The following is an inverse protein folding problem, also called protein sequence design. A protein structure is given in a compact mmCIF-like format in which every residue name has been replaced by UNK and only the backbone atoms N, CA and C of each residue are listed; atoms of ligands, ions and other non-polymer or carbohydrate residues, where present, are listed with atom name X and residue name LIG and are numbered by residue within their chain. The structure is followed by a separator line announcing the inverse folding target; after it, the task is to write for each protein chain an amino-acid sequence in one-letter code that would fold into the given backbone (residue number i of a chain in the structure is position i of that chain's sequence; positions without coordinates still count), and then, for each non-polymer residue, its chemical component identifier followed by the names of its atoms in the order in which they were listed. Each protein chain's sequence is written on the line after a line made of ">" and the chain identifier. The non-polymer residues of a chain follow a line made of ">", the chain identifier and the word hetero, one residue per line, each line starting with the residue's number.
data_IF_740991764672
#
_entry.id   IF_740991764672
#
_cell.length_a   1.000
_cell.length_b   1.000
_cell.length_c   1.000
_cell.angle_alpha   90.00
_cell.angle_beta   90.00
_cell.angle_gamma   90.00
#
_symmetry.space_group_name_H-M   'P 1'
#
loop_
_entity.id
_entity.type
_entity.pdbx_description
1 polymer ?
#
# COMPACT_ATOMS: atom_id res chain seq x y z
N UNK A 1 108.86 30.74 -36.67
CA UNK A 1 108.18 30.92 -37.73
C UNK A 1 107.51 29.35 -37.81
N UNK A 2 106.15 29.01 -37.71
CA UNK A 2 105.94 27.98 -38.46
C UNK A 2 104.06 27.78 -37.97
N UNK A 3 103.33 28.74 -38.83
CA UNK A 3 102.23 28.02 -38.58
C UNK A 3 100.80 26.91 -38.75
N UNK A 4 100.05 26.34 -38.47
CA UNK A 4 99.57 25.12 -38.79
C UNK A 4 97.97 25.37 -39.05
N UNK A 5 97.40 25.58 -39.77
CA UNK A 5 95.35 26.08 -39.77
C UNK A 5 95.11 24.64 -39.50
N UNK A 6 93.67 24.38 -38.87
CA UNK A 6 92.81 23.12 -39.19
C UNK A 6 91.61 23.77 -40.20
N UNK A 7 91.38 22.74 -41.17
CA UNK A 7 90.25 22.83 -42.25
C UNK A 7 89.47 21.55 -42.33
N UNK A 8 88.16 21.81 -42.55
CA UNK A 8 87.11 20.52 -43.34
C UNK A 8 87.12 19.32 -42.68
N UNK A 9 85.60 19.32 -41.34
CA UNK A 9 84.97 18.27 -41.28
C UNK A 9 83.40 18.97 -40.97
N UNK A 10 83.20 20.42 -41.51
CA UNK A 10 81.78 20.87 -41.85
C UNK A 10 81.24 20.48 -43.41
N UNK A 11 81.88 20.16 -43.94
CA UNK A 11 81.37 20.22 -45.44
C UNK A 11 80.48 18.69 -45.47
N UNK A 12 80.33 17.28 -44.87
CA UNK A 12 80.00 16.48 -45.01
C UNK A 12 78.49 16.15 -44.34
N UNK A 13 78.34 16.58 -42.97
CA UNK A 13 76.78 16.25 -42.72
C UNK A 13 75.90 17.45 -43.35
N UNK A 14 76.33 18.65 -43.96
CA UNK A 14 75.44 19.32 -44.60
C UNK A 14 74.97 18.44 -46.44
N UNK A 15 75.39 17.81 -46.32
CA UNK A 15 75.39 16.86 -48.20
C UNK A 15 74.53 15.53 -47.73
N UNK A 16 74.29 15.08 -46.39
CA UNK A 16 73.36 14.23 -46.19
C UNK A 16 71.92 14.46 -46.42
N UNK A 17 71.71 16.08 -45.76
CA UNK A 17 70.33 16.11 -45.62
C UNK A 17 69.32 16.83 -46.60
N UNK A 18 70.49 17.00 -47.37
CA UNK A 18 69.67 17.07 -48.44
C UNK A 18 69.65 16.02 -49.76
N UNK A 19 69.72 14.05 -48.95
CA UNK A 19 69.93 13.27 -49.73
C UNK A 19 68.34 12.29 -49.26
N UNK A 20 67.87 12.49 -48.15
CA UNK A 20 66.25 11.84 -47.56
C UNK A 20 65.26 12.95 -47.73
N UNK A 21 64.77 13.09 -48.56
CA UNK A 21 63.51 13.72 -49.16
C UNK A 21 62.47 14.04 -48.46
N UNK A 22 62.93 14.40 -46.98
CA UNK A 22 61.67 14.43 -45.64
C UNK A 22 61.43 16.04 -45.84
N UNK A 23 60.52 15.90 -46.55
CA UNK A 23 59.79 17.29 -46.39
C UNK A 23 59.21 17.57 -45.02
N UNK A 24 60.25 18.12 -43.85
CA UNK A 24 59.24 18.93 -42.65
C UNK A 24 58.69 20.34 -43.41
N UNK A 25 57.38 20.05 -43.22
CA UNK A 25 56.24 21.12 -43.78
C UNK A 25 56.36 22.39 -42.44
N UNK A 26 56.49 23.32 -42.84
CA UNK A 26 57.11 24.74 -41.78
C UNK A 26 55.70 24.70 -40.69
N UNK A 27 56.66 24.61 -39.18
CA UNK A 27 55.82 24.59 -38.10
C UNK A 27 54.92 25.66 -37.75
N UNK A 28 54.99 26.75 -38.25
CA UNK A 28 54.46 27.72 -38.59
C UNK A 28 52.89 27.74 -38.59
N UNK A 29 52.21 27.15 -39.19
CA UNK A 29 50.49 26.67 -39.60
C UNK A 29 50.15 26.12 -38.16
N UNK A 30 50.59 25.22 -37.10
CA UNK A 30 50.46 24.45 -35.97
C UNK A 30 50.26 25.88 -34.78
N UNK A 31 51.85 26.98 -35.33
CA UNK A 31 52.08 27.79 -34.15
C UNK A 31 50.53 28.83 -33.68
N UNK A 32 50.50 29.26 -35.50
CA UNK A 32 49.33 29.56 -35.80
C UNK A 32 47.83 29.12 -35.58
N UNK A 33 47.77 28.01 -35.50
CA UNK A 33 46.26 27.25 -34.86
C UNK A 33 46.15 27.05 -33.30
N UNK A 34 47.49 27.05 -32.72
CA UNK A 34 47.44 27.35 -31.64
C UNK A 34 47.47 28.51 -30.77
N UNK A 35 48.02 29.26 -31.35
CA UNK A 35 47.47 31.09 -30.98
C UNK A 35 46.27 31.02 -31.13
N UNK A 36 45.63 30.83 -32.31
CA UNK A 36 44.03 30.73 -32.44
C UNK A 36 43.03 30.37 -31.35
N UNK A 37 43.37 28.64 -31.16
CA UNK A 37 42.67 28.01 -29.71
C UNK A 37 42.69 28.66 -28.57
N UNK A 38 43.81 29.22 -28.30
CA UNK A 38 44.39 30.01 -27.19
C UNK A 38 43.69 31.83 -27.06
N UNK A 39 43.73 32.40 -28.49
CA UNK A 39 42.50 33.41 -27.82
C UNK A 39 41.19 32.97 -28.23
N UNK A 40 40.75 32.06 -28.59
CA UNK A 40 39.24 31.25 -28.34
C UNK A 40 38.83 31.03 -26.94
N UNK A 41 39.96 30.59 -26.53
CA UNK A 41 40.09 29.51 -24.86
C UNK A 41 39.62 31.04 -23.83
N UNK A 42 40.67 31.88 -24.20
CA UNK A 42 40.50 33.34 -23.59
C UNK A 42 39.43 34.22 -24.01
N UNK A 43 39.18 34.21 -24.73
CA UNK A 43 37.41 34.36 -25.11
C UNK A 43 36.59 33.95 -24.52
N UNK A 44 36.23 32.69 -24.77
CA UNK A 44 35.56 32.02 -23.81
C UNK A 44 35.32 31.82 -22.30
N UNK A 45 36.62 32.29 -21.69
CA UNK A 45 36.70 32.44 -20.50
C UNK A 45 36.40 33.57 -19.89
N UNK A 46 36.35 35.05 -20.88
CA UNK A 46 36.01 36.62 -20.80
C UNK A 46 34.66 36.15 -20.98
N UNK A 47 33.93 35.52 -21.55
CA UNK A 47 32.73 35.48 -21.43
C UNK A 47 32.01 34.72 -20.45
N UNK A 48 32.22 33.49 -20.18
CA UNK A 48 31.93 32.69 -19.05
C UNK A 48 32.16 34.03 -17.65
N UNK A 49 32.88 34.79 -17.84
CA UNK A 49 33.47 35.77 -16.50
C UNK A 49 32.24 36.92 -16.77
N UNK A 50 31.79 36.92 -17.51
CA UNK A 50 31.13 38.42 -17.57
C UNK A 50 29.55 38.02 -17.72
N UNK A 51 29.03 36.57 -18.25
CA UNK A 51 27.82 35.95 -18.57
C UNK A 51 27.43 35.12 -17.39
N UNK A 52 28.01 34.93 -16.26
CA UNK A 52 28.00 33.84 -15.22
C UNK A 52 27.19 34.55 -14.04
N UNK A 53 25.74 33.62 -13.58
CA UNK A 53 25.36 34.50 -12.72
C UNK A 53 25.71 34.76 -11.53
N UNK A 54 25.29 35.00 -10.20
CA UNK A 54 25.91 35.21 -9.16
C UNK A 54 25.26 33.90 -8.55
N UNK A 55 26.58 32.67 -8.02
CA UNK A 55 25.76 31.75 -7.19
C UNK A 55 24.82 32.00 -6.21
N UNK A 56 23.55 31.13 -6.11
CA UNK A 56 22.54 31.72 -5.07
C UNK A 56 23.16 31.00 -3.44
N UNK A 57 22.97 32.30 -2.49
CA UNK A 57 23.95 31.80 -1.52
C UNK A 57 22.99 31.19 -0.62
N UNK A 58 24.07 30.11 0.22
CA UNK A 58 24.13 28.54 0.69
C UNK A 58 22.80 28.59 1.30
N UNK A 59 22.80 29.87 1.88
CA UNK A 59 21.64 29.89 3.25
C UNK A 59 20.04 30.27 2.77
N UNK A 60 19.86 30.44 1.42
CA UNK A 60 18.81 30.79 1.25
C UNK A 60 17.89 29.30 0.70
N UNK A 61 18.96 28.38 -0.16
CA UNK A 61 18.55 27.15 -0.47
C UNK A 61 18.60 25.87 0.54
N UNK A 62 19.27 26.19 1.04
CA UNK A 62 19.48 25.28 2.70
C UNK A 62 18.64 25.29 3.77
N UNK A 63 17.84 26.54 4.35
CA UNK A 63 17.14 26.94 5.02
C UNK A 63 15.98 26.40 4.13
N UNK A 64 15.56 26.68 3.34
CA UNK A 64 14.23 26.77 2.91
C UNK A 64 13.83 25.03 3.00
N UNK A 65 15.20 24.59 2.35
CA UNK A 65 14.93 22.85 2.52
C UNK A 65 14.87 21.98 3.88
N UNK A 66 15.52 22.71 4.91
CA UNK A 66 15.79 22.26 6.58
C UNK A 66 13.89 22.33 6.58
N UNK A 67 13.76 23.36 6.59
CA UNK A 67 12.22 23.89 6.65
C UNK A 67 11.02 22.92 6.27
N UNK A 68 11.07 22.77 4.79
CA UNK A 68 10.16 22.23 4.17
C UNK A 68 10.16 20.14 4.92
N UNK A 69 11.64 20.20 4.97
CA UNK A 69 11.67 18.49 5.85
C UNK A 69 11.33 18.65 7.12
N UNK A 70 11.40 19.88 8.13
CA UNK A 70 10.63 19.83 9.40
C UNK A 70 9.35 19.70 9.57
N UNK A 71 8.80 20.32 8.23
CA UNK A 71 7.30 20.50 8.45
C UNK A 71 6.47 18.94 7.47
N UNK A 72 7.42 18.22 6.65
CA UNK A 72 7.13 16.95 6.37
C UNK A 72 7.28 16.12 7.65
N UNK A 73 8.11 16.13 8.54
CA UNK A 73 8.57 15.49 9.46
C UNK A 73 7.76 15.29 10.21
N UNK A 74 6.72 16.48 10.84
CA UNK A 74 5.76 16.82 11.59
C UNK A 74 4.57 16.00 11.14
N UNK A 75 4.45 16.25 9.98
CA UNK A 75 3.02 15.64 9.80
C UNK A 75 3.27 14.12 9.31
N UNK A 76 4.05 13.63 9.23
CA UNK A 76 4.96 12.27 9.10
C UNK A 76 4.73 11.61 10.88
N UNK A 77 5.21 12.38 11.59
CA UNK A 77 4.48 11.90 13.12
C UNK A 77 3.21 12.07 13.97
N UNK A 78 2.68 12.79 13.04
CA UNK A 78 0.94 13.13 13.59
C UNK A 78 0.32 12.25 12.59
N UNK A 79 0.53 11.56 11.44
CA UNK A 79 0.35 11.03 11.17
C UNK A 79 0.62 9.63 11.96
N UNK A 80 1.50 9.51 12.31
CA UNK A 80 1.52 8.11 13.60
C UNK A 80 1.29 7.90 14.64
N UNK A 81 0.83 9.00 15.43
CA UNK A 81 -0.09 9.28 16.33
C UNK A 81 -1.07 8.93 16.36
N UNK A 82 -1.67 9.58 14.91
CA UNK A 82 -3.25 9.26 14.90
C UNK A 82 -3.37 7.92 14.73
N UNK A 83 -2.58 7.10 13.95
CA UNK A 83 -2.50 5.90 13.59
C UNK A 83 -2.31 4.89 14.91
N UNK A 84 -1.41 5.05 15.88
CA UNK A 84 -1.29 4.72 16.74
C UNK A 84 -2.52 4.83 17.79
N UNK A 85 -3.21 6.13 18.02
CA UNK A 85 -4.44 5.94 18.81
C UNK A 85 -5.44 5.56 18.37
N UNK A 86 -5.63 5.42 16.52
CA UNK A 86 -6.95 4.65 16.20
C UNK A 86 -6.43 3.09 16.90
N UNK A 87 -5.44 2.21 16.82
CA UNK A 87 -5.15 1.15 17.12
C UNK A 87 -5.44 1.12 18.57
N UNK A 88 -4.42 1.80 19.15
CA UNK A 88 -5.58 1.78 20.76
C UNK A 88 -6.90 1.77 20.86
N UNK A 89 -7.51 2.85 20.54
CA UNK A 89 -8.80 2.85 20.94
C UNK A 89 -9.82 1.68 19.86
N UNK A 90 -9.42 0.81 18.93
CA UNK A 90 -9.46 -0.16 18.30
C UNK A 90 -9.41 -1.34 19.25
N UNK A 91 -8.22 -1.26 20.16
CA UNK A 91 -7.56 -2.15 20.82
C UNK A 91 -9.01 -2.85 22.06
N UNK A 92 -9.63 -3.30 22.00
CA UNK A 92 -10.97 -3.34 23.47
C UNK A 92 -10.03 -3.63 24.02
N UNK A 93 -9.71 -3.56 25.76
CA UNK A 93 -8.72 -3.74 26.62
C UNK A 93 -9.39 -4.79 27.37
N UNK A 94 -8.31 -6.07 27.20
CA UNK A 94 -8.81 -6.98 27.85
C UNK A 94 -8.90 -6.61 29.73
N UNK A 95 -9.91 -7.16 30.32
CA UNK A 95 -9.57 -7.29 31.56
C UNK A 95 -8.27 -8.06 32.26
N UNK A 96 -7.25 -8.76 31.94
CA UNK A 96 -5.95 -8.43 31.52
C UNK A 96 -5.21 -7.22 31.61
N UNK A 97 -5.09 -6.51 31.50
CA UNK A 97 -4.76 -5.10 30.75
C UNK A 97 -4.37 -4.48 32.26
N UNK A 98 -5.78 -4.04 32.67
CA UNK A 98 -5.82 -3.66 33.91
C UNK A 98 -5.49 -4.36 35.01
N UNK A 99 -6.12 -5.71 35.28
CA UNK A 99 -4.90 -6.26 35.86
C UNK A 99 -3.07 -6.05 36.22
N UNK A 100 -2.92 -6.28 34.57
CA UNK A 100 -1.72 -6.42 34.94
C UNK A 100 -0.78 -4.95 35.23
N UNK A 101 -1.63 -3.72 34.89
CA UNK A 101 -1.29 -2.58 35.61
C UNK A 101 -1.52 -2.32 37.10
N UNK A 102 -2.58 -3.33 37.16
CA UNK A 102 -2.50 -3.02 38.76
C UNK A 102 -1.25 -3.96 39.47
N UNK A 103 -0.97 -5.51 38.83
CA UNK A 103 0.17 -5.94 39.50
C UNK A 103 1.46 -5.11 39.04
N UNK A 104 1.90 -4.50 38.33
CA UNK A 104 2.58 -3.41 37.98
C UNK A 104 2.53 -2.55 39.15
N UNK A 105 1.71 -2.14 39.39
CA UNK A 105 1.43 -0.73 40.86
C UNK A 105 1.65 -1.37 41.73
N UNK A 106 1.29 -2.58 41.91
CA UNK A 106 1.67 -3.26 43.22
C UNK A 106 3.20 -3.42 43.51
N UNK A 107 3.80 -4.14 42.36
CA UNK A 107 5.15 -4.44 41.97
C UNK A 107 5.85 -2.99 42.09
N UNK A 108 5.61 -2.05 42.03
CA UNK A 108 6.37 -0.95 41.97
C UNK A 108 5.92 0.13 43.15
N UNK A 109 4.83 -0.51 43.98
CA UNK A 109 4.46 -0.07 45.59
C UNK A 109 5.87 -0.73 46.29
N UNK A 110 6.08 -1.92 46.13
CA UNK A 110 6.80 -2.57 47.30
C UNK A 110 7.66 -2.62 46.83
N UNK A 111 8.64 -2.02 45.92
CA UNK A 111 9.83 -1.72 45.53
C UNK A 111 10.18 -0.28 45.77
N UNK A 112 8.96 0.68 46.17
CA UNK A 112 9.44 2.18 46.49
C UNK A 112 9.26 1.98 48.23
N UNK A 113 8.41 1.02 49.06
CA UNK A 113 8.59 0.66 50.45
C UNK A 113 9.91 -0.32 50.41
N UNK A 114 10.43 -1.15 49.82
CA UNK A 114 11.59 -2.12 50.25
C UNK A 114 12.85 -0.83 49.93
N UNK A 115 12.56 0.15 49.22
CA UNK A 115 13.63 1.18 49.53
C UNK A 115 13.28 2.27 50.43
N UNK A 116 12.65 2.30 51.35
CA UNK A 116 12.57 3.34 52.11
C UNK A 116 12.77 2.65 53.70
N UNK A 117 12.97 1.26 53.93
CA UNK A 117 13.41 0.17 54.59
C UNK A 117 15.08 -0.34 55.18
N UNK A 118 15.91 0.41 54.15
CA UNK A 118 17.05 0.37 54.01
C UNK A 118 17.91 1.34 53.69
N UNK A 119 18.21 1.82 54.88
CA UNK A 119 19.23 2.49 55.71
C UNK A 119 20.30 1.72 56.71
N UNK A 120 20.76 0.59 56.20
CA UNK A 120 22.07 0.12 56.53
C UNK A 120 22.74 -0.61 55.87
N UNK A 121 24.04 -0.21 55.57
CA UNK A 121 25.23 -0.83 55.09
C UNK A 121 25.90 -1.94 55.81
N UNK A 122 25.69 -3.24 54.78
CA UNK A 122 26.76 -4.00 54.88
C UNK A 122 27.41 -4.81 53.95
N UNK A 123 28.55 -4.78 53.73
CA UNK A 123 29.48 -5.84 52.59
C UNK A 123 29.70 -7.04 52.80
N UNK A 124 29.30 -8.08 52.00
CA UNK A 124 30.02 -9.21 52.02
C UNK A 124 29.88 -9.33 50.64
N UNK A 125 30.69 -10.57 50.02
CA UNK A 125 31.41 -10.94 48.46
C UNK A 125 30.48 -12.07 48.33
N UNK A 126 30.83 -12.17 46.74
CA UNK A 126 31.42 -14.15 46.16
C UNK A 126 30.56 -14.79 47.00
N UNK A 127 29.83 -16.33 45.86
CA UNK A 127 30.51 -17.20 45.83
C UNK A 127 29.14 -17.99 44.58
N UNK A 128 30.01 -18.72 43.84
CA UNK A 128 29.34 -19.67 43.14
C UNK A 128 29.00 -21.16 43.80
N UNK A 129 27.97 -21.72 43.36
CA UNK A 129 27.88 -23.40 42.85
C UNK A 129 25.94 -23.35 41.83
N UNK A 130 26.41 -24.47 41.65
CA UNK A 130 25.44 -25.49 40.80
C UNK A 130 24.35 -25.91 41.86
N UNK A 131 23.44 -26.47 40.90
CA UNK A 131 22.65 -27.82 41.28
C UNK A 131 21.08 -28.17 40.93
N UNK A 132 20.08 -28.45 40.03
CA UNK A 132 19.38 -29.42 39.41
C UNK A 132 18.73 -29.90 40.66
N UNK A 133 17.50 -30.48 40.39
CA UNK A 133 16.66 -30.36 39.25
C UNK A 133 15.10 -29.43 39.43
N UNK A 134 14.31 -29.48 39.31
CA UNK A 134 13.46 -29.65 38.03
C UNK A 134 12.51 -28.82 36.85
N UNK A 135 12.75 -29.88 35.95
CA UNK A 135 11.08 -28.71 34.87
C UNK A 135 9.75 -29.66 34.60
N UNK A 136 8.91 -29.44 35.16
CA UNK A 136 7.46 -30.11 34.34
C UNK A 136 6.79 -29.09 32.94
N UNK A 137 6.17 -29.69 32.41
CA UNK A 137 5.27 -29.29 31.31
C UNK A 137 6.24 -28.05 30.32
N UNK A 138 6.67 -28.72 29.44
CA UNK A 138 6.40 -28.22 27.82
C UNK A 138 5.98 -28.91 27.06
N UNK A 139 4.85 -27.87 26.52
CA UNK A 139 4.13 -28.91 25.31
C UNK A 139 3.42 -28.18 24.48
N UNK A 140 4.66 -28.13 23.35
CA UNK A 140 4.24 -26.82 22.32
C UNK A 140 3.26 -27.90 20.97
N UNK A 141 2.06 -27.33 20.86
CA UNK A 141 1.59 -28.15 19.97
C UNK A 141 2.56 -27.67 18.20
N UNK A 142 2.61 -29.01 18.01
CA UNK A 142 3.41 -29.12 16.40
C UNK A 142 2.40 -30.60 16.36
N UNK A 143 1.77 -30.85 15.27
CA UNK A 143 0.79 -32.04 14.76
C UNK A 143 1.57 -31.38 13.55
N UNK A 144 1.84 -31.95 12.29
CA UNK A 144 2.18 -33.56 11.92
C UNK A 144 1.41 -33.12 10.77
N UNK A 145 1.39 -33.08 10.00
CA UNK A 145 0.86 -33.25 8.36
C UNK A 145 0.67 -34.74 8.08
N UNK A 146 -0.15 -36.01 8.36
CA UNK A 146 -0.10 -37.19 7.81
C UNK A 146 -0.36 -37.14 6.27
N UNK A 147 0.20 -37.67 5.36
CA UNK A 147 0.10 -37.58 4.47
C UNK A 147 -0.48 -39.11 4.05
N UNK A 148 -2.11 -39.16 3.05
CA UNK A 148 -2.89 -40.70 3.16
C UNK A 148 -1.65 -41.23 2.30
N UNK A 149 -1.53 -42.54 2.69
CA UNK A 149 -0.65 -43.24 1.41
C UNK A 149 -2.26 -43.99 0.99
N UNK A 150 -2.50 -43.15 -0.59
CA UNK A 150 -3.38 -44.05 -1.42
C UNK A 150 -2.13 -45.27 -1.95
N UNK A 151 -2.95 -46.62 -1.66
CA UNK A 151 -2.31 -47.75 -2.47
C UNK A 151 -2.90 -47.47 -4.07
N UNK A 152 -2.59 -47.70 -5.03
CA UNK A 152 -2.22 -47.70 -6.15
C UNK A 152 -1.48 -48.49 -7.11
N UNK A 153 -1.25 -49.79 -6.91
CA UNK A 153 -1.04 -51.01 -7.64
C UNK A 153 -1.33 -50.84 -8.75
N UNK A 154 -0.17 -50.48 -9.74
CA UNK A 154 -0.66 -50.73 -11.29
C UNK A 154 0.78 -50.86 -11.70
N UNK A 155 1.27 -52.36 -12.21
CA UNK A 155 2.45 -52.31 -12.60
C UNK A 155 2.63 -51.98 -13.84
N UNK A 156 3.22 -51.02 -14.59
CA UNK A 156 3.50 -50.43 -16.10
C UNK A 156 5.30 -50.63 -15.93
N UNK A 157 5.80 -50.98 -17.19
CA UNK A 157 6.94 -51.33 -17.54
C UNK A 157 7.49 -49.96 -16.89
N UNK A 158 8.77 -50.15 -16.46
CA UNK A 158 9.41 -48.74 -16.11
C UNK A 158 10.54 -48.36 -17.36
N UNK A 159 10.77 -47.63 -18.09
CA UNK A 159 11.62 -46.87 -18.63
C UNK A 159 12.43 -46.77 -18.13
N UNK A 160 14.02 -47.08 -17.81
CA UNK A 160 15.09 -46.59 -17.28
C UNK A 160 15.33 -45.42 -17.57
N UNK A 161 15.48 -45.10 -18.78
CA UNK A 161 16.07 -43.89 -19.68
C UNK A 161 16.45 -42.03 -18.84
N UNK A 162 14.51 -42.17 -18.68
CA UNK A 162 14.35 -40.83 -18.12
C UNK A 162 15.21 -40.35 -16.86
N UNK A 163 15.06 -41.09 -16.21
CA UNK A 163 15.86 -41.05 -14.67
C UNK A 163 17.53 -40.51 -14.69
N UNK A 164 18.57 -40.95 -15.70
CA UNK A 164 19.57 -40.53 -15.83
C UNK A 164 19.83 -38.84 -16.43
N UNK A 165 19.12 -38.28 -17.15
CA UNK A 165 19.22 -37.01 -17.42
C UNK A 165 18.51 -36.27 -16.75
N UNK A 166 17.92 -36.88 -15.75
CA UNK A 166 17.35 -35.47 -14.85
C UNK A 166 18.02 -35.52 -13.35
N UNK A 167 19.13 -36.18 -12.64
CA UNK A 167 20.11 -36.10 -12.09
C UNK A 167 21.19 -35.79 -12.79
N UNK A 168 21.47 -35.58 -13.88
CA UNK A 168 22.33 -34.56 -14.62
C UNK A 168 21.83 -33.18 -14.64
N UNK A 169 20.48 -32.65 -14.73
CA UNK A 169 19.66 -31.53 -15.06
C UNK A 169 19.68 -31.10 -13.69
N UNK A 170 19.80 -31.71 -12.50
CA UNK A 170 19.14 -31.08 -11.20
C UNK A 170 20.79 -31.12 -10.39
N UNK A 171 22.04 -32.06 -10.15
CA UNK A 171 23.22 -32.09 -10.04
C UNK A 171 23.85 -30.55 -9.56
N UNK A 172 23.29 -29.68 -10.44
CA UNK A 172 23.47 -28.26 -9.37
C UNK A 172 23.13 -27.39 -8.95
N UNK A 173 22.15 -27.90 -7.98
CA UNK A 173 21.12 -28.03 -6.93
C UNK A 173 21.33 -28.23 -5.56
N UNK A 174 22.42 -29.68 -5.74
CA UNK A 174 23.19 -30.15 -4.92
C UNK A 174 24.33 -29.69 -4.15
N UNK A 175 25.30 -28.46 -5.08
CA UNK A 175 25.87 -27.44 -4.57
C UNK A 175 25.59 -26.59 -3.99
N UNK A 176 25.73 -26.36 -2.87
CA UNK A 176 25.75 -25.22 -2.12
C UNK A 176 26.63 -24.19 -2.55
N UNK A 177 26.35 -22.89 -2.92
CA UNK A 177 26.78 -21.96 -3.20
C UNK A 177 28.15 -21.71 -2.39
N UNK A 178 29.52 -21.17 -2.78
CA UNK A 178 30.12 -20.97 -1.70
C UNK A 178 30.33 -19.73 -1.57
N UNK A 179 29.86 -18.80 -2.58
CA UNK A 179 29.24 -17.11 -1.89
C UNK A 179 28.15 -17.15 -0.46
N UNK A 180 28.53 -16.62 0.69
CA UNK A 180 28.28 -16.58 1.78
C UNK A 180 28.27 -14.78 1.56
N UNK A 181 27.32 -14.52 1.49
CA UNK A 181 27.26 -13.06 1.56
C UNK A 181 27.05 -12.38 3.32
N UNK A 182 27.84 -11.69 3.70
CA UNK A 182 27.74 -10.77 4.83
C UNK A 182 26.20 -9.89 5.08
N UNK A 183 25.64 -10.50 5.20
CA UNK A 183 24.21 -9.98 5.74
C UNK A 183 24.51 -9.09 7.12
N UNK A 184 24.45 -7.65 6.38
CA UNK A 184 24.99 -6.59 7.77
C UNK A 184 23.07 -6.75 8.52
N UNK A 185 23.21 -7.34 9.35
CA UNK A 185 22.20 -7.42 10.06
C UNK A 185 21.61 -6.22 11.24
N UNK A 186 22.24 -5.59 11.24
CA UNK A 186 22.26 -3.94 11.78
C UNK A 186 21.77 -2.81 10.94
N UNK A 187 20.72 -2.20 11.07
CA UNK A 187 20.15 -1.18 10.35
C UNK A 187 21.33 0.22 10.23
N UNK A 188 22.28 0.64 9.49
CA UNK A 188 22.61 1.75 9.69
C UNK A 188 22.57 2.87 10.06
N UNK A 189 23.07 3.73 10.88
CA UNK A 189 22.56 4.99 11.01
C UNK A 189 22.62 6.36 9.90
N UNK A 190 21.32 5.74 9.34
CA UNK A 190 21.35 6.69 7.93
C UNK A 190 20.95 8.11 8.34
N UNK A 191 20.95 8.06 9.48
CA UNK A 191 20.65 10.04 9.54
C UNK A 191 22.23 10.52 10.10
N UNK A 192 23.07 9.65 10.81
CA UNK A 192 24.46 10.42 10.74
C UNK A 192 24.96 10.21 9.32
N UNK A 193 24.56 8.91 8.64
CA UNK A 193 25.23 9.18 7.38
C UNK A 193 24.61 10.25 6.60
N UNK A 194 23.51 10.51 6.19
CA UNK A 194 22.91 11.50 6.10
C UNK A 194 23.41 12.97 5.91
N UNK A 195 23.73 12.95 7.09
CA UNK A 195 24.35 14.47 8.03
C UNK A 195 26.15 14.33 7.72
N UNK A 196 26.69 13.31 7.27
CA UNK A 196 28.30 13.00 6.94
C UNK A 196 27.96 13.90 5.36
N UNK A 197 27.42 12.99 4.66
CA UNK A 197 27.00 13.55 3.30
C UNK A 197 26.67 14.59 2.49
N UNK A 198 25.92 15.17 3.74
CA UNK A 198 25.06 16.97 3.62
C UNK A 198 26.97 17.87 3.78
N UNK A 199 27.24 17.12 4.92
CA UNK A 199 28.70 18.50 4.92
C UNK A 199 29.65 17.87 4.04
N UNK A 200 30.08 16.83 3.49
CA UNK A 200 30.79 16.50 2.26
C UNK A 200 30.88 17.17 1.35
N UNK A 201 29.28 17.65 0.90
CA UNK A 201 28.51 18.13 -0.30
C UNK A 201 28.87 19.43 -0.03
N UNK A 202 28.58 20.06 1.27
CA UNK A 202 28.97 21.50 1.76
C UNK A 202 30.69 22.23 1.52
N UNK A 203 31.28 21.25 2.04
CA UNK A 203 32.65 21.64 1.55
C UNK A 203 32.79 21.89 0.13
N UNK A 204 33.40 22.16 -0.31
CA UNK A 204 33.89 23.26 -1.66
C UNK A 204 34.55 22.18 -2.04
N UNK A 205 33.93 20.99 -3.25
CA UNK A 205 34.54 20.15 -3.88
C UNK A 205 35.64 20.85 -4.80
N UNK A 206 36.98 20.54 -4.67
CA UNK A 206 37.38 20.77 -6.08
C UNK A 206 37.03 20.70 -7.56
N UNK A 207 37.22 21.49 -8.26
CA UNK A 207 36.14 21.02 -9.32
C UNK A 207 37.41 20.11 -10.28
N UNK A 208 36.37 18.71 -10.47
CA UNK A 208 36.87 17.68 -11.02
C UNK A 208 37.33 17.93 -12.51
N UNK A 209 38.78 18.15 -12.37
CA UNK A 209 39.35 18.26 -13.81
C UNK A 209 39.42 17.01 -14.40
N UNK A 210 38.48 17.05 -15.48
CA UNK A 210 38.71 15.62 -16.46
C UNK A 210 40.22 15.49 -16.75
N UNK A 211 40.97 14.69 -16.47
CA UNK A 211 42.49 14.06 -17.12
C UNK A 211 41.88 13.87 -18.85
N UNK A 212 41.87 14.54 -19.79
CA UNK A 212 42.17 14.04 -21.28
C UNK A 212 42.54 12.86 -21.38
N UNK A 213 41.65 11.69 -21.63
CA UNK A 213 41.52 10.49 -21.57
C UNK A 213 41.79 10.40 -23.39
N UNK A 214 41.91 9.45 -24.13
CA UNK A 214 42.79 8.93 -25.60
C UNK A 214 41.63 8.37 -25.42
N UNK A 215 40.26 8.72 -26.21
CA UNK A 215 39.11 8.23 -26.67
C UNK A 215 39.29 7.44 -27.75
N UNK A 216 39.73 6.24 -28.21
CA UNK A 216 40.03 5.43 -29.67
C UNK A 216 38.63 5.39 -30.30
N UNK A 217 38.35 6.95 -30.90
CA UNK A 217 37.12 6.64 -31.82
C UNK A 217 37.51 6.47 -33.27
N UNK A 218 38.81 6.89 -34.12
CA UNK A 218 39.70 6.28 -35.00
C UNK A 218 39.14 4.61 -35.11
N UNK A 219 38.95 3.63 -34.25
CA UNK A 219 38.57 2.72 -34.88
C UNK A 219 36.99 2.32 -34.82
N UNK A 220 36.47 3.45 -34.35
CA UNK A 220 34.96 3.06 -34.47
C UNK A 220 34.20 3.18 -36.03
N UNK A 221 33.62 3.15 -36.90
CA UNK A 221 33.22 2.83 -38.35
C UNK A 221 31.93 4.10 -38.00
N UNK A 222 32.21 5.22 -39.07
CA UNK A 222 31.50 6.37 -39.20
C UNK A 222 29.91 6.24 -39.48
N UNK A 223 29.06 6.01 -38.39
CA UNK A 223 27.48 5.14 -38.44
C UNK A 223 26.89 6.58 -39.47
N UNK A 224 26.44 6.13 -40.61
CA UNK A 224 25.87 7.09 -42.14
C UNK A 224 24.32 6.83 -40.92
N UNK A 225 24.37 8.06 -40.48
CA UNK A 225 22.55 8.55 -40.64
C UNK A 225 21.89 8.52 -41.93
N UNK A 226 21.17 7.99 -42.31
CA UNK A 226 20.30 7.95 -43.83
C UNK A 226 20.05 9.63 -43.89
N UNK A 227 21.12 10.43 -44.59
CA UNK A 227 20.84 11.84 -44.72
C UNK A 227 19.13 11.99 -45.95
N UNK A 228 18.14 12.24 -44.97
CA UNK A 228 17.51 12.84 -45.46
C UNK A 228 17.63 14.33 -46.68
N UNK A 229 17.75 14.35 -47.55
CA UNK A 229 17.83 15.57 -48.53
C UNK A 229 17.14 16.71 -47.46
N UNK A 230 17.50 18.18 -47.97
CA UNK A 230 16.79 19.40 -48.07
C UNK A 230 16.72 19.74 -46.78
N UNK A 231 16.91 21.02 -46.11
CA UNK A 231 16.55 21.73 -45.14
C UNK A 231 17.87 22.97 -43.83
N UNK A 232 18.73 23.07 -44.75
CA UNK A 232 19.40 24.11 -43.97
C UNK A 232 18.60 25.60 -42.81
N UNK A 233 19.13 25.68 -41.84
CA UNK A 233 18.67 25.90 -41.09
C UNK A 233 19.40 26.37 -39.34
N UNK A 234 20.10 26.73 -39.22
CA UNK A 234 20.94 27.05 -37.45
C UNK A 234 19.32 26.80 -36.60
N UNK A 235 19.77 25.72 -35.60
CA UNK A 235 18.82 25.89 -34.43
C UNK A 235 19.53 26.58 -33.14
N UNK A 236 19.29 28.13 -33.70
CA UNK A 236 19.29 28.79 -32.31
C UNK A 236 17.96 28.91 -30.76
N UNK A 237 18.87 27.75 -29.98
CA UNK A 237 17.66 27.90 -29.07
C UNK A 237 18.05 29.51 -28.35
N UNK A 238 16.53 29.58 -28.05
CA UNK A 238 16.01 30.70 -27.84
C UNK A 238 14.75 30.21 -26.27
N UNK A 239 15.25 31.24 -24.99
CA UNK A 239 14.78 31.11 -23.94
C UNK A 239 13.36 31.39 -24.12
N UNK A 240 12.82 30.72 -22.72
CA UNK A 240 11.71 31.66 -21.93
C UNK A 240 10.15 31.86 -22.29
N UNK A 241 9.25 30.46 -22.79
CA UNK A 241 7.97 31.09 -22.73
C UNK A 241 7.52 31.89 -21.69
N UNK A 242 7.27 32.65 -21.67
CA UNK A 242 6.10 33.10 -20.17
C UNK A 242 4.94 32.73 -20.26
N UNK A 243 4.34 32.42 -19.45
CA UNK A 243 2.67 31.93 -19.53
C UNK A 243 1.81 33.15 -19.16
N UNK A 244 1.29 33.51 -20.15
CA UNK A 244 -0.09 34.86 -19.06
C UNK A 244 -0.66 34.61 -20.30
N UNK A 245 -1.59 33.09 -20.42
CA UNK A 245 -2.64 33.47 -21.28
C UNK A 245 -4.37 34.36 -20.99
N UNK A 246 -4.31 34.99 -19.77
CA UNK A 246 -5.13 36.02 -18.78
C UNK A 246 -5.40 37.38 -19.85
N UNK A 247 -5.03 36.96 -20.91
CA UNK A 247 -5.39 38.92 -21.13
C UNK A 247 -5.76 39.10 -22.39
N UNK A 248 -6.27 37.82 -22.90
CA UNK A 248 -7.43 37.64 -24.31
C UNK A 248 -8.58 37.25 -24.54
N UNK A 249 -9.08 37.69 -23.31
CA UNK A 249 -10.69 37.65 -22.71
C UNK A 249 -11.08 38.79 -21.93
N UNK A 250 -10.52 40.02 -22.57
CA UNK A 250 -10.64 40.95 -21.96
C UNK A 250 -10.77 42.16 -23.80
N UNK A 251 -10.79 41.67 -24.73
CA UNK A 251 -10.75 42.16 -26.17
C UNK A 251 -11.86 42.52 -25.98
N UNK A 252 -11.87 44.03 -26.46
CA UNK A 252 -13.30 44.64 -26.59
C UNK A 252 -14.15 43.74 -27.38
N UNK A 253 -15.47 44.09 -28.24
CA UNK A 253 -16.49 43.43 -29.11
C UNK A 253 -15.95 44.64 -30.39
N UNK A 254 -15.32 45.50 -30.09
CA UNK A 254 -14.77 46.68 -31.61
C UNK A 254 -13.40 46.00 -31.95
N UNK A 255 -12.87 44.64 -31.79
CA UNK A 255 -11.68 44.38 -32.12
C UNK A 255 -11.91 43.34 -33.64
N UNK A 256 -11.41 44.37 -34.70
CA UNK A 256 -11.41 43.17 -36.07
C UNK A 256 -11.18 41.48 -35.79
N UNK A 257 -12.04 40.62 -36.52
CA UNK A 257 -11.50 39.39 -36.26
C UNK A 257 -10.10 38.88 -36.54
N UNK A 258 -9.61 38.73 -35.35
CA UNK A 258 -7.91 38.12 -35.65
C UNK A 258 -7.49 36.80 -36.25
N UNK A 259 -7.71 36.76 -37.05
CA UNK A 259 -7.12 35.72 -38.67
C UNK A 259 -6.78 34.62 -37.81
N UNK A 260 -7.20 33.92 -37.40
CA UNK A 260 -6.29 32.60 -36.33
C UNK A 260 -5.44 31.62 -37.69
N UNK A 261 -4.24 31.90 -37.72
CA UNK A 261 -3.40 31.20 -38.43
C UNK A 261 -3.71 30.26 -38.27
N UNK A 262 -3.11 29.32 -39.55
CA UNK A 262 -3.05 27.84 -39.35
C UNK A 262 -2.19 27.15 -38.13
N UNK A 263 -1.05 27.99 -37.82
CA UNK A 263 -0.22 27.67 -37.01
C UNK A 263 -1.17 28.04 -35.01
N UNK A 264 -1.93 28.76 -34.92
CA UNK A 264 -2.34 28.81 -34.15
C UNK A 264 -3.56 27.65 -34.01
N UNK A 265 -4.44 27.37 -34.77
CA UNK A 265 -5.33 25.90 -35.54
C UNK A 265 -4.62 25.02 -34.74
N UNK A 266 -3.52 25.07 -35.21
CA UNK A 266 -2.53 23.04 -35.33
C UNK A 266 -2.23 23.20 -33.89
N UNK A 267 -2.20 24.26 -33.35
CA UNK A 267 -2.01 24.20 -31.67
C UNK A 267 -2.90 23.64 -30.94
N UNK A 268 -3.83 24.50 -31.53
CA UNK A 268 -5.39 24.35 -30.45
C UNK A 268 -6.16 23.00 -31.02
N UNK A 269 -5.49 22.23 -31.88
CA UNK A 269 -5.85 20.73 -32.26
C UNK A 269 -4.70 19.91 -31.46
N UNK A 270 -3.52 20.29 -31.22
CA UNK A 270 -2.74 19.63 -30.74
C UNK A 270 -3.29 19.34 -28.99
N UNK A 271 -3.24 20.50 -28.42
CA UNK A 271 -3.59 20.60 -27.38
C UNK A 271 -5.38 19.60 -27.18
N UNK A 272 -6.10 19.73 -27.76
CA UNK A 272 -7.37 19.06 -27.74
C UNK A 272 -7.08 17.52 -27.71
N UNK A 273 -6.22 17.27 -29.05
CA UNK A 273 -5.89 15.75 -29.02
C UNK A 273 -5.29 14.92 -27.85
N UNK A 274 -4.34 15.93 -26.98
CA UNK A 274 -3.64 15.83 -26.10
C UNK A 274 -4.27 15.67 -24.91
N UNK A 275 -5.41 16.56 -24.27
CA UNK A 275 -6.07 16.23 -23.88
C UNK A 275 -7.53 15.19 -23.58
N UNK A 276 -7.75 14.83 -24.37
CA UNK A 276 -8.55 13.64 -25.20
C UNK A 276 -7.56 12.27 -24.85
N UNK A 277 -6.33 12.35 -25.51
CA UNK A 277 -5.05 11.10 -24.83
C UNK A 277 -5.07 11.21 -23.30
N UNK A 278 -5.20 12.32 -22.38
CA UNK A 278 -5.54 11.90 -21.04
C UNK A 278 -6.40 12.01 -20.28
N UNK A 279 -7.92 12.40 -20.87
CA UNK A 279 -8.97 11.57 -20.21
C UNK A 279 -9.34 10.74 -20.46
N UNK A 280 -8.85 9.78 -21.55
CA UNK A 280 -9.04 8.53 -22.03
C UNK A 280 -8.34 7.57 -21.07
N UNK A 281 -7.05 7.72 -20.53
CA UNK A 281 -5.86 7.33 -19.75
C UNK A 281 -6.53 7.26 -18.40
N UNK A 282 -7.42 8.03 -17.55
CA UNK A 282 -8.11 8.23 -16.55
C UNK A 282 -9.31 7.79 -16.35
N UNK A 283 -9.73 7.43 -17.58
CA UNK A 283 -11.15 6.55 -17.49
C UNK A 283 -10.58 4.89 -17.84
N UNK A 284 -9.58 4.90 -18.81
CA UNK A 284 -9.06 3.39 -18.14
C UNK A 284 -8.61 3.29 -16.85
N UNK A 285 -8.13 3.95 -16.21
CA UNK A 285 -7.48 3.81 -14.87
C UNK A 285 -8.40 3.41 -14.18
N UNK A 286 -9.51 4.10 -14.36
CA UNK A 286 -11.11 4.66 -13.18
C UNK A 286 -11.65 2.87 -13.46
N UNK A 287 -11.46 2.77 -14.76
CA UNK A 287 -12.52 1.28 -14.85
C UNK A 287 -11.85 0.37 -14.65
N UNK A 288 -10.43 0.18 -14.62
CA UNK A 288 -9.45 -0.60 -14.38
C UNK A 288 -9.52 -0.67 -12.65
N UNK A 289 -9.78 0.17 -12.05
CA UNK A 289 -9.93 0.17 -10.44
C UNK A 289 -11.80 -0.34 -10.25
N UNK A 290 -12.45 -0.05 -10.74
CA UNK A 290 -13.85 -0.65 -10.55
C UNK A 290 -14.01 -1.94 -10.96
N UNK A 291 -13.17 -2.46 -11.91
CA UNK A 291 -12.79 -4.07 -12.14
C UNK A 291 -12.06 -4.89 -11.28
N UNK A 292 -11.39 -4.00 -10.54
CA UNK A 292 -10.42 -4.34 -9.72
C UNK A 292 -11.02 -4.56 -8.09
N UNK A 293 -12.01 -3.74 -7.64
CA UNK A 293 -13.00 -3.51 -6.72
C UNK A 293 -13.89 -4.61 -6.87
N UNK A 294 -14.62 -4.70 -8.05
CA UNK A 294 -15.87 -5.50 -8.76
C UNK A 294 -14.91 -7.06 -8.42
N UNK A 295 -13.62 -7.52 -8.04
CA UNK A 295 -12.87 -8.61 -8.28
C UNK A 295 -12.94 -9.15 -6.49
N UNK A 296 -12.17 -8.18 -6.27
CA UNK A 296 -12.26 -8.04 -4.97
C UNK A 296 -13.51 -8.16 -3.91
N UNK A 297 -14.09 -7.68 -4.31
CA UNK A 297 -15.75 -7.63 -3.39
C UNK A 297 -15.92 -9.28 -3.55
N UNK A 298 -15.98 -9.55 -5.04
CA UNK A 298 -16.30 -11.46 -5.57
C UNK A 298 -15.57 -12.30 -4.86
N UNK A 299 -14.34 -12.64 -4.44
CA UNK A 299 -13.19 -12.92 -3.54
C UNK A 299 -13.67 -12.87 -1.92
N UNK A 300 -13.85 -11.47 -1.72
CA UNK A 300 -14.53 -11.40 -0.50
C UNK A 300 -16.01 -11.92 0.24
N UNK A 301 -17.07 -11.91 -1.01
CA UNK A 301 -18.19 -12.81 -0.60
C UNK A 301 -17.96 -14.20 -0.85
N UNK A 302 -16.79 -14.80 -1.26
CA UNK A 302 -16.60 -16.16 -1.47
C UNK A 302 -15.75 -16.71 0.20
N UNK A 303 -14.90 -15.77 0.19
CA UNK A 303 -13.73 -16.20 0.80
C UNK A 303 -14.88 -16.01 2.75
N UNK A 304 -15.35 -15.04 2.80
CA UNK A 304 -16.50 -14.96 4.20
C UNK A 304 -17.34 -15.61 4.08
N UNK A 305 -18.49 -16.62 2.80
CA UNK A 305 -19.38 -17.13 2.63
C UNK A 305 -18.34 -18.97 3.24
N UNK A 306 -16.98 -18.79 2.92
CA UNK A 306 -16.97 -20.31 2.80
C UNK A 306 -16.33 -19.85 4.42
N UNK A 307 -15.31 -18.73 5.61
CA UNK A 307 -15.40 -19.27 6.68
C UNK A 307 -16.86 -19.01 7.19
N UNK A 308 -17.54 -18.35 7.60
CA UNK A 308 -19.19 -18.86 7.83
C UNK A 308 -19.51 -20.32 8.21
N UNK A 309 -19.33 -20.76 6.47
CA UNK A 309 -19.38 -22.36 6.68
C UNK A 309 -18.74 -23.34 7.51
N UNK A 310 -17.40 -22.98 8.13
CA UNK A 310 -16.66 -23.96 8.55
C UNK A 310 -16.49 -22.97 10.05
N UNK A 311 -16.96 -22.16 10.16
CA UNK A 311 -17.86 -21.38 11.94
C UNK A 311 -18.85 -21.96 12.33
N UNK A 312 -18.73 -23.06 13.79
CA UNK A 312 -19.60 -23.74 14.16
C UNK A 312 -20.39 -22.41 14.79
N UNK A 313 -20.12 -21.65 15.17
CA UNK A 313 -21.28 -20.78 15.99
C UNK A 313 -21.52 -19.49 14.55
N UNK A 314 -22.98 -19.50 14.58
CA UNK A 314 -23.46 -18.42 13.77
C UNK A 314 -23.53 -17.17 14.35
N UNK A 315 -22.96 -15.74 13.63
CA UNK A 315 -22.98 -14.48 14.29
C UNK A 315 -24.36 -13.79 14.92
N UNK A 316 -23.80 -13.45 16.13
CA UNK A 316 -24.66 -12.59 16.36
C UNK A 316 -25.95 -12.09 16.12
N UNK A 317 -25.53 -11.41 14.89
CA UNK A 317 -26.14 -10.01 13.54
C UNK A 317 -27.64 -10.71 12.63
N UNK A 318 -26.61 -12.53 12.41
CA UNK A 318 -27.42 -13.52 11.88
C UNK A 318 -29.05 -13.61 13.01
N UNK A 319 -28.12 -14.38 13.82
CA UNK A 319 -29.09 -14.79 14.60
C UNK A 319 -30.29 -13.68 15.36
N UNK A 320 -30.00 -12.58 15.72
CA UNK A 320 -30.78 -11.43 16.37
C UNK A 320 -31.87 -11.76 15.38
N UNK A 321 -32.38 -11.33 14.43
CA UNK A 321 -33.19 -11.43 13.14
C UNK A 321 -34.31 -12.54 13.41
N UNK A 322 -33.21 -13.81 13.27
CA UNK A 322 -34.21 -15.11 13.35
C UNK A 322 -35.17 -15.12 14.83
N UNK A 323 -34.16 -14.85 15.79
CA UNK A 323 -35.07 -14.37 17.44
C UNK A 323 -35.70 -13.79 17.58
N UNK A 324 -35.85 -12.32 16.60
CA UNK A 324 -37.08 -11.56 16.45
C UNK A 324 -38.24 -11.90 16.04
N UNK A 325 -38.11 -12.84 14.95
CA UNK A 325 -39.31 -13.12 14.25
C UNK A 325 -40.04 -14.38 14.79
N UNK A 326 -38.69 -15.57 15.48
CA UNK A 326 -40.10 -16.89 16.28
C UNK A 326 -40.60 -15.97 17.63
N UNK A 327 -39.59 -14.97 18.41
CA UNK A 327 -40.88 -14.04 19.67
C UNK A 327 -42.33 -12.80 19.27
N UNK A 328 -41.91 -12.76 17.95
CA UNK A 328 -42.65 -12.17 17.17
C UNK A 328 -44.33 -12.88 16.81
N UNK A 329 -43.80 -14.45 15.93
CA UNK A 329 -44.79 -15.53 15.99
C UNK A 329 -45.25 -16.38 17.11
N UNK A 330 -44.33 -16.23 18.41
CA UNK A 330 -44.73 -17.01 19.70
C UNK A 330 -45.94 -16.12 20.50
N UNK A 331 -45.36 -14.61 20.36
CA UNK A 331 -46.72 -13.23 20.64
C UNK A 331 -48.03 -13.80 20.03
N UNK A 332 -47.54 -13.80 18.62
CA UNK A 332 -49.32 -14.24 17.91
C UNK A 332 -49.84 -15.42 18.29
N UNK A 333 -49.23 -16.83 18.41
CA UNK A 333 -49.59 -17.73 18.74
C UNK A 333 -50.28 -17.58 20.57
N UNK A 334 -49.51 -16.97 21.24
CA UNK A 334 -50.69 -16.74 23.07
C UNK A 334 -51.63 -15.91 22.65
N UNK A 335 -51.47 -14.91 21.66
CA UNK A 335 -53.14 -13.90 21.54
C UNK A 335 -53.97 -14.61 20.87
N UNK A 336 -53.48 -16.00 19.92
CA UNK A 336 -54.50 -16.66 19.39
C UNK A 336 -54.99 -17.79 20.38
N UNK A 337 -54.29 -18.02 21.14
CA UNK A 337 -54.98 -18.70 22.36
C UNK A 337 -55.74 -18.64 23.36
N UNK A 338 -55.30 -17.11 24.08
CA UNK A 338 -55.83 -16.13 24.60
C UNK A 338 -57.51 -15.94 24.52
N UNK A 339 -57.19 -15.81 22.68
CA UNK A 339 -58.49 -15.27 22.26
C UNK A 339 -59.59 -16.36 22.14
N UNK A 340 -59.11 -17.98 21.68
CA UNK A 340 -59.88 -19.10 21.90
C UNK A 340 -60.38 -19.15 23.19
N UNK A 341 -59.60 -19.10 24.30
CA UNK A 341 -59.68 -18.98 26.02
C UNK A 341 -61.01 -17.95 26.49
N UNK A 342 -60.59 -16.98 25.84
CA UNK A 342 -62.06 -16.04 26.06
C UNK A 342 -63.14 -16.78 25.43
N UNK A 343 -63.10 -16.57 24.10
CA UNK A 343 -64.44 -17.17 23.35
C UNK A 343 -64.78 -18.67 24.13
N UNK A 344 -63.87 -19.62 24.67
CA UNK A 344 -64.59 -20.74 25.69
C UNK A 344 -65.10 -20.28 26.98
N UNK A 345 -64.29 -19.33 27.47
CA UNK A 345 -65.31 -18.93 28.69
C UNK A 345 -66.16 -18.42 28.42
N UNK A 346 -66.62 -17.15 27.84
CA UNK A 346 -67.90 -16.30 27.31
C UNK A 346 -68.56 -17.59 27.28
N UNK A 347 -68.37 -18.74 26.32
CA UNK A 347 -69.53 -19.59 26.18
C UNK A 347 -69.79 -20.79 27.25
N UNK A 348 -68.87 -20.43 27.93
CA UNK A 348 -69.31 -21.21 29.90
C UNK A 348 -70.70 -20.34 30.11
N UNK A 349 -69.89 -19.26 29.98
CA UNK A 349 -70.78 -18.23 31.15
C UNK A 349 -72.26 -17.88 30.26
N UNK A 350 -72.14 -17.79 28.86
CA UNK A 350 -73.36 -17.31 28.32
C UNK A 350 -74.47 -18.97 28.10
N UNK A 351 -74.29 -19.88 28.52
CA UNK A 351 -74.73 -20.95 28.46
C UNK A 351 -75.30 -21.59 29.80
N UNK A 352 -74.78 -20.93 31.28
CA UNK A 352 -75.69 -20.92 32.35
C UNK A 352 -76.40 -20.01 32.40
N UNK A 353 -77.52 -20.45 32.51
CA UNK A 353 -78.73 -19.43 32.73
C UNK A 353 -78.65 -18.63 34.56
N UNK A 354 -79.45 -17.88 34.34
CA UNK A 354 -79.02 -16.70 35.89
C UNK A 354 -80.29 -17.56 36.72
N UNK A 355 -79.98 -17.16 37.98
CA UNK A 355 -80.68 -17.99 38.65
C UNK A 355 -82.02 -17.07 38.86
N UNK A 356 -82.44 -16.51 38.43
CA UNK A 356 -84.00 -15.59 38.23
C UNK A 356 -84.41 -16.02 37.08
N UNK A 357 -83.82 -16.92 36.12
CA UNK A 357 -84.33 -17.20 34.92
C UNK A 357 -84.39 -18.62 35.03
N UNK A 358 -83.86 -19.50 35.85
CA UNK A 358 -83.45 -20.99 36.55
C UNK A 358 -84.77 -21.05 37.34
N UNK A 359 -85.29 -19.62 38.02
CA UNK A 359 -86.44 -19.53 39.48
C UNK A 359 -87.78 -19.60 38.32
N UNK A 360 -87.49 -18.58 37.23
CA UNK A 360 -88.85 -18.44 36.65
C UNK A 360 -88.89 -19.69 35.64
N UNK A 361 -87.89 -20.43 35.07
CA UNK A 361 -88.28 -21.82 34.35
C UNK A 361 -89.18 -23.16 35.28
N UNK A 362 -88.28 -22.24 36.44
CA UNK A 362 -89.28 -24.41 37.14
C UNK A 362 -90.03 -23.68 37.53
N UNK A 363 -90.58 -22.40 37.76
CA UNK A 363 -92.22 -21.91 38.13
C UNK A 363 -93.19 -22.12 36.97
N UNK A 364 -92.11 -21.51 35.86
CA UNK A 364 -93.52 -21.79 34.50
C UNK A 364 -93.61 -23.11 34.41
N UNK A 365 -92.89 -23.95 34.44
CA UNK A 365 -92.74 -25.90 34.24
C UNK A 365 -93.76 -26.78 35.49
N UNK A 366 -93.31 -26.08 36.35
CA UNK A 366 -94.35 -26.06 37.38
C UNK A 366 -96.18 -25.85 37.64
N UNK A 367 -96.18 -24.85 36.86
CA UNK A 367 -97.14 -23.90 36.16
C UNK A 367 -98.19 -24.68 35.30
N UNK A 368 -97.01 -25.20 34.29
CA UNK A 368 -97.56 -25.72 33.09
C UNK A 368 -98.20 -27.14 33.56
N UNK A 369 -97.62 -27.88 34.31
CA UNK A 369 -97.45 -29.00 35.40
C UNK A 369 -98.63 -29.12 35.79
N UNK A 370 -98.93 -27.97 36.40
CA UNK A 370 -99.98 -28.41 37.41
C UNK A 370 -101.41 -27.70 36.52
N UNK A 371 -101.45 -26.86 35.58
CA UNK A 371 -102.56 -26.71 34.78
C UNK A 371 -103.04 -27.63 33.77
N UNK A 372 -101.82 -28.39 32.95
CA UNK A 372 -102.31 -28.82 32.08
C UNK A 372 -102.55 -30.41 32.35
N UNK A 373 -101.58 -31.05 33.43
CA UNK A 373 -101.60 -32.39 33.45
C UNK A 373 -103.18 -32.69 34.33
N UNK A 374 -104.18 -32.30 34.76
CA UNK A 374 -105.02 -32.52 35.16
C UNK A 374 -106.03 -32.38 34.26
N UNK A 375 -105.70 -31.66 33.01
CA UNK A 375 -106.29 -31.67 31.95
C UNK A 375 -106.36 -33.18 30.67
N UNK A 376 -105.06 -32.75 30.63
CA UNK A 376 -104.61 -34.56 30.06
C UNK A 376 -105.46 -35.64 30.11
N UNK A 377 -105.08 -36.43 31.56
CA UNK A 377 -105.56 -36.49 32.46
C UNK A 377 -107.10 -36.94 31.89
N UNK A 378 -107.47 -36.15 32.72
CA UNK A 378 -109.13 -35.80 32.10
C UNK A 378 -109.75 -36.22 31.33
N UNK A 379 -108.77 -35.54 29.74
CA UNK A 379 -109.11 -36.23 28.14
C UNK A 379 -108.72 -37.61 28.29
N UNK A 380 -107.57 -38.22 28.89
CA UNK A 380 -107.51 -39.79 28.68
C UNK A 380 -108.31 -40.43 29.17
N UNK A 381 -108.66 -39.83 30.50
CA UNK A 381 -110.14 -40.56 31.29
C UNK A 381 -111.18 -40.82 30.61
N UNK A 382 -111.55 -39.53 30.02
CA UNK A 382 -112.84 -39.31 29.18
C UNK A 382 -112.80 -40.39 27.66
N UNK A 383 -111.62 -40.23 27.30
CA UNK A 383 -111.36 -41.38 25.46
C UNK A 383 -111.59 -42.42 26.41
N UNK A 384 -111.11 -43.17 27.24
CA UNK A 384 -111.28 -44.22 27.74
C UNK A 384 -112.81 -44.79 28.33
N UNK A 385 -113.51 -44.07 28.51
CA UNK A 385 -114.84 -44.09 29.28
C UNK A 385 -115.79 -44.14 28.08
N UNK A 386 -115.67 -43.33 26.98
CA UNK A 386 -116.29 -43.16 25.85
C UNK A 386 -115.82 -43.94 24.28
N UNK A 387 -115.03 -44.62 24.11
CA UNK A 387 -114.30 -45.99 23.62
C UNK A 387 -115.01 -47.74 24.31
#
# INVERSE_FOLDING_TARGET
>A
MSTFRPCMMTSWAQREALRSGVWYAPTTSFEKDRACTHSQEEAMAECLKKFSATPVPSHVSAALFSEMMMKKERQRQLGHEQRKNFLISRQKPFGFEEREKERRAKLRAMISEASKDKKEAVVVKNSHKTTKDSKQGEDCHKVLIQTVEDVSVSEGPKLRTADRNRKERVGFLDKSPSFQPKIIRQVPDFYRLHKALQRDATQTKKTTKCQPFYLRTSTLPVRQSRATMAGDGKKKNSTNRSKSLGALTSLSTDTLPVYITDAARKRAEAIRKSLEVQESKTQESAEWLRKYQMRSEAMQRTVTLHAKLLDPHRSLKEVYNEKLQHHREADQQRMREYSKELKGMRARVSQRPYLFQQVKQVSASRSYIIKYIPVVFKCIFIYYYYT
#
